data_IF_453446630620
#
_entry.id   IF_453446630620
#
_cell.length_a   1.000
_cell.length_b   1.000
_cell.length_c   1.000
_cell.angle_alpha   90.00
_cell.angle_beta   90.00
_cell.angle_gamma   90.00
#
_symmetry.space_group_name_H-M   'P 1'
#
loop_
_entity.id
_entity.type
_entity.pdbx_description
1 polymer ?
#
# COMPACT_ATOMS: atom_id res chain seq x y z
N UNK A 1 12.39 -6.26 -14.62
CA UNK A 1 12.36 -6.70 -13.52
C UNK A 1 12.18 -5.85 -12.33
N UNK A 2 12.18 -4.36 -12.89
CA UNK A 2 11.57 -3.25 -11.48
C UNK A 2 10.32 -3.71 -11.34
N UNK A 3 9.22 -3.89 -11.70
CA UNK A 3 7.97 -3.62 -11.63
C UNK A 3 7.76 -4.47 -10.43
N UNK A 4 8.55 -5.92 -10.22
CA UNK A 4 7.85 -6.77 -9.34
C UNK A 4 8.73 -6.14 -7.76
N UNK A 5 10.22 -5.96 -8.48
CA UNK A 5 11.01 -5.11 -6.87
C UNK A 5 10.06 -4.03 -6.44
N UNK A 6 9.78 -3.22 -7.30
CA UNK A 6 8.57 -2.11 -6.33
C UNK A 6 7.30 -2.49 -5.82
N UNK A 7 6.73 -3.36 -6.97
CA UNK A 7 5.33 -4.14 -5.77
C UNK A 7 5.91 -4.56 -4.06
N UNK A 8 6.81 -5.51 -4.22
CA UNK A 8 7.24 -6.35 -3.10
C UNK A 8 7.83 -5.18 -1.77
N UNK A 9 8.46 -4.30 -1.96
CA UNK A 9 9.00 -3.11 -1.46
C UNK A 9 7.86 -2.03 -0.79
N UNK A 10 6.43 -1.68 -1.74
CA UNK A 10 5.30 -1.53 -1.70
C UNK A 10 4.52 -2.14 -0.97
N UNK A 11 4.20 -3.66 -0.81
CA UNK A 11 3.53 -4.26 -0.11
C UNK A 11 4.05 -4.72 1.48
N UNK A 12 5.28 -4.56 1.41
CA UNK A 12 6.37 -4.48 2.90
C UNK A 12 6.06 -3.17 3.24
N UNK A 13 5.84 -2.02 3.00
CA UNK A 13 5.39 -0.61 3.40
C UNK A 13 3.88 -0.64 3.88
N UNK A 14 3.35 -0.68 3.09
CA UNK A 14 1.62 -0.65 3.21
C UNK A 14 1.68 -1.76 4.54
N UNK A 15 2.35 -3.29 4.39
CA UNK A 15 2.07 -4.20 6.06
C UNK A 15 2.55 -3.67 6.88
N UNK A 16 3.86 -2.87 6.93
CA UNK A 16 4.35 -2.35 7.87
C UNK A 16 3.38 -1.04 8.76
N UNK A 17 2.74 -0.50 7.60
CA UNK A 17 1.64 0.83 8.24
C UNK A 17 0.54 0.30 8.82
N UNK A 18 0.39 -1.34 8.87
CA UNK A 18 -0.44 -1.75 9.45
C UNK A 18 -0.19 -2.19 10.74
N UNK A 19 -1.36 -1.99 11.96
CA UNK A 19 -1.02 -2.88 13.55
C UNK A 19 -0.43 -4.41 12.60
N UNK A 20 0.40 -4.53 13.74
CA UNK A 20 1.09 -6.10 13.95
C UNK A 20 -0.34 -7.38 13.46
N UNK A 21 -1.27 -6.96 14.44
CA UNK A 21 -2.60 -7.93 14.69
C UNK A 21 -3.18 -8.23 13.04
N UNK A 22 -3.20 -6.94 12.29
CA UNK A 22 -3.88 -6.50 10.85
C UNK A 22 -2.37 -7.21 10.21
N UNK A 23 -1.57 -7.22 9.71
CA UNK A 23 -0.62 -7.84 8.93
C UNK A 23 -1.03 -9.44 8.67
N UNK A 24 -1.15 -10.25 9.50
CA UNK A 24 -1.28 -11.30 9.57
C UNK A 24 -2.58 -11.75 8.70
N UNK A 25 -4.08 -10.92 8.73
CA UNK A 25 -4.98 -10.69 7.69
C UNK A 25 -4.72 -10.34 6.43
N UNK A 26 -3.20 -9.31 5.92
CA UNK A 26 -3.21 -8.88 5.00
C UNK A 26 -2.42 -9.67 4.14
N UNK A 27 -1.33 -10.55 4.78
CA UNK A 27 -0.78 -10.75 4.13
C UNK A 27 -0.80 -12.06 2.86
N UNK A 28 -2.21 -12.36 2.38
CA UNK A 28 -3.08 -12.85 1.63
C UNK A 28 -2.56 -12.63 0.51
N UNK A 29 -2.68 -11.11 0.19
CA UNK A 29 -2.66 -10.78 -0.72
C UNK A 29 -1.48 -10.67 -1.49
N UNK A 30 -1.72 -10.68 -2.91
CA UNK A 30 -0.14 -11.01 -3.69
C UNK A 30 0.20 -9.91 -3.98
N UNK A 31 -0.52 -8.47 -4.62
CA UNK A 31 -0.09 -7.36 -5.09
C UNK A 31 -0.32 -6.38 -4.59
N UNK A 32 0.21 -4.98 -4.19
CA UNK A 32 0.08 -3.97 -3.90
C UNK A 32 -1.58 -3.56 -3.87
N UNK A 33 -2.06 -3.37 -5.08
CA UNK A 33 -3.36 -3.20 -5.52
C UNK A 33 -4.46 -4.03 -4.78
N UNK A 34 -4.29 -5.56 -4.91
CA UNK A 34 -5.16 -6.35 -3.81
C UNK A 34 -5.44 -5.84 -2.22
N UNK A 35 -4.09 -5.75 -2.07
CA UNK A 35 -3.88 -5.29 -0.50
C UNK A 35 -4.46 -4.08 0.05
N UNK A 36 -4.03 -2.73 -0.52
CA UNK A 36 -4.79 -1.33 -1.06
C UNK A 36 -6.34 -1.93 -0.86
N UNK A 37 -7.18 -2.65 -1.89
CA UNK A 37 -8.56 -2.41 -1.95
C UNK A 37 -9.03 -3.42 -1.24
N UNK A 38 -8.32 -4.07 -0.08
CA UNK A 38 -8.85 -4.99 0.86
C UNK A 38 -8.49 -4.12 2.30
N UNK A 39 -7.60 -3.52 2.35
CA UNK A 39 -7.34 -2.07 3.42
C UNK A 39 -8.68 -0.98 2.96
N UNK A 40 -8.83 -0.93 2.17
CA UNK A 40 -9.71 0.15 1.61
C UNK A 40 -11.64 -0.38 2.37
N UNK A 41 -11.53 -1.66 1.93
CA UNK A 41 -12.96 -2.64 2.45
C UNK A 41 -13.00 -2.66 3.94
N UNK A 42 -11.51 -3.42 4.45
CA UNK A 42 -11.96 -3.38 5.83
C UNK A 42 -11.79 -1.57 7.06
N UNK A 43 -11.37 -1.07 6.46
CA UNK A 43 -11.41 0.56 7.20
C UNK A 43 -12.09 1.33 6.45
N UNK A 44 -13.02 1.03 5.67
CA UNK A 44 -13.95 1.88 4.90
C UNK A 44 -15.74 1.95 6.11
N UNK A 45 -15.59 1.51 6.97
CA UNK A 45 -16.28 2.04 7.96
C UNK A 45 -15.95 2.72 9.28
N UNK A 46 -14.63 2.83 9.70
CA UNK A 46 -14.33 3.34 10.87
C UNK A 46 -14.06 4.69 11.23
N UNK A 47 -14.53 6.09 10.71
CA UNK A 47 -14.28 7.49 10.49
C UNK A 47 -13.14 7.90 10.92
N UNK A 48 -13.10 7.84 12.25
CA UNK A 48 -11.94 8.99 13.18
C UNK A 48 -10.65 8.21 12.64
N UNK A 49 -10.46 6.87 13.30
CA UNK A 49 -9.17 6.58 12.84
C UNK A 49 -8.64 6.23 11.44
N UNK A 50 -9.51 6.37 10.49
CA UNK A 50 -10.07 6.09 9.25
C UNK A 50 -8.80 7.71 8.90
N UNK A 51 -9.10 9.17 8.64
CA UNK A 51 -8.64 10.01 8.07
C UNK A 51 -7.12 10.46 8.07
N UNK A 52 -6.38 10.05 9.19
CA UNK A 52 -5.38 10.22 9.26
C UNK A 52 -4.05 9.27 8.81
N UNK A 53 -4.41 7.97 8.95
CA UNK A 53 -4.19 6.18 8.39
C UNK A 53 -4.42 6.50 7.28
N UNK A 54 -5.68 6.33 6.71
CA UNK A 54 -5.69 6.25 4.89
C UNK A 54 -5.45 7.40 4.53
N UNK A 55 -4.97 9.06 4.99
CA UNK A 55 -4.14 9.99 4.27
C UNK A 55 -2.74 9.66 3.94
N UNK A 56 -1.99 9.35 4.94
CA UNK A 56 -0.74 8.48 5.34
C UNK A 56 -0.59 7.58 4.18
N UNK A 57 -1.69 6.39 4.18
CA UNK A 57 -1.64 5.28 3.40
C UNK A 57 -1.64 5.43 1.88
N UNK A 58 -2.35 6.69 1.12
CA UNK A 58 -2.76 7.09 0.11
C UNK A 58 -1.72 7.70 -0.06
N UNK A 59 -0.68 9.08 0.50
CA UNK A 59 0.70 9.44 0.17
C UNK A 59 1.50 8.36 -0.04
N UNK A 60 1.59 7.60 0.75
CA UNK A 60 3.11 6.55 0.00
C UNK A 60 2.19 5.81 -1.35
N UNK A 61 1.03 5.37 -1.22
CA UNK A 61 0.66 5.02 -2.32
C UNK A 61 1.01 5.56 -3.70
N UNK A 62 0.68 7.32 -3.51
CA UNK A 62 1.06 8.05 -4.44
C UNK A 62 2.41 7.88 -5.17
N UNK A 63 3.24 8.35 -3.58
CA UNK A 63 4.40 8.64 -4.08
C UNK A 63 5.51 7.08 -4.73
N UNK A 64 4.29 5.67 -4.53
CA UNK A 64 4.48 4.84 -5.52
C UNK A 64 4.31 4.91 -6.94
N UNK A 65 3.18 4.96 -7.15
CA UNK A 65 2.63 5.37 -8.18
C UNK A 65 3.31 6.48 -9.26
N UNK A 66 4.18 7.39 -8.56
CA UNK A 66 5.07 8.76 -9.00
C UNK A 66 6.07 8.04 -9.74
N UNK A 67 7.02 7.18 -8.28
CA UNK A 67 8.31 6.93 -8.35
C UNK A 67 8.36 5.49 -9.46
N UNK A 68 7.43 5.03 -9.61
CA UNK A 68 7.54 3.90 -10.50
C UNK A 68 7.18 4.49 -12.07
N UNK A 69 6.77 5.75 -12.01
CA UNK A 69 6.87 7.20 -13.25
C UNK A 69 7.97 6.84 -13.64
N UNK A 70 8.57 8.11 -13.11
CA UNK A 70 10.02 8.61 -13.04
C UNK A 70 10.97 8.16 -13.39
N UNK A 71 11.30 6.56 -13.22
CA UNK A 71 12.58 5.68 -13.62
C UNK A 71 12.11 5.16 -15.10
N UNK A 72 10.79 5.15 -15.81
CA UNK A 72 10.42 4.93 -17.38
C UNK A 72 10.77 5.72 -17.73
N UNK A 73 11.34 7.28 -17.82
CA UNK A 73 11.68 7.93 -18.76
C UNK A 73 13.24 7.99 -19.20
N UNK A 74 13.87 7.63 -18.78
CA UNK A 74 15.45 7.31 -18.94
C UNK A 74 16.16 5.80 -19.55
N UNK A 75 15.75 6.26 -21.34
CA UNK A 75 16.97 5.48 -22.00
C UNK A 75 16.32 4.00 -22.55
#
# INVERSE_FOLDING_TARGET
>A
MQKRRNDVKVRTTLLLALFDEHQLRFNKYKTAQELWAAILKTFGGNEAIKKTKKNQLKQQYGNFKAEGSETLEQT
#
